data_IF_679341267838
#
_entry.id   IF_679341267838
#
_cell.length_a   1.000
_cell.length_b   1.000
_cell.length_c   1.000
_cell.angle_alpha   90.00
_cell.angle_beta   90.00
_cell.angle_gamma   90.00
#
_symmetry.space_group_name_H-M   'P 1'
#
loop_
_entity.id
_entity.type
_entity.pdbx_description
1 polymer ?
#
# COMPACT_ATOMS: atom_id res chain seq x y z
N UNK A 1 4.91 14.52 19.40
CA UNK A 1 4.72 14.94 21.31
C UNK A 1 4.89 16.06 21.82
N UNK A 2 4.19 16.57 22.69
CA UNK A 2 4.84 17.79 23.31
C UNK A 2 4.94 18.18 24.63
N UNK A 3 5.86 18.21 24.93
CA UNK A 3 6.16 18.74 26.49
C UNK A 3 5.92 19.88 27.50
N UNK A 4 5.38 20.33 27.81
CA UNK A 4 5.87 21.74 28.63
C UNK A 4 5.68 21.61 30.43
N UNK A 5 6.25 21.99 30.57
CA UNK A 5 6.34 22.62 32.51
C UNK A 5 5.86 22.93 32.85
N UNK A 6 4.55 23.23 33.42
CA UNK A 6 4.30 24.37 34.74
C UNK A 6 4.60 24.66 35.68
N UNK A 7 3.64 25.69 36.27
CA UNK A 7 4.36 26.14 38.01
C UNK A 7 3.88 25.12 38.46
N UNK A 8 4.31 25.27 39.74
CA UNK A 8 3.81 23.91 40.93
C UNK A 8 4.40 22.76 40.63
N UNK A 9 5.57 22.84 39.69
CA UNK A 9 5.76 20.88 39.51
C UNK A 9 4.87 20.08 38.73
N UNK A 10 4.43 20.71 37.61
CA UNK A 10 3.18 19.92 37.12
C UNK A 10 4.00 20.23 35.38
N UNK A 11 3.86 18.90 34.80
CA UNK A 11 4.07 19.03 33.42
C UNK A 11 3.04 18.59 32.69
N UNK A 12 2.48 19.33 31.27
CA UNK A 12 1.67 18.69 30.81
C UNK A 12 2.19 17.91 29.30
N UNK A 13 1.74 17.30 28.84
CA UNK A 13 2.19 16.28 27.77
C UNK A 13 1.12 15.84 27.03
N UNK A 14 1.26 16.63 26.02
CA UNK A 14 0.17 16.30 24.43
C UNK A 14 0.72 15.28 23.34
N UNK A 15 0.18 13.96 23.02
CA UNK A 15 0.52 12.61 22.56
C UNK A 15 -0.82 12.36 21.78
N UNK A 16 -0.20 12.39 20.54
CA UNK A 16 -0.98 12.51 19.45
C UNK A 16 -0.62 11.82 17.82
N UNK A 17 -1.32 11.76 16.74
CA UNK A 17 -1.20 11.68 15.85
C UNK A 17 -0.54 13.05 15.21
N UNK A 18 -1.66 14.49 15.48
CA UNK A 18 -0.83 15.55 14.92
C UNK A 18 0.27 16.01 15.15
N UNK A 19 0.64 16.43 13.69
CA UNK A 19 2.27 17.33 13.68
C UNK A 19 2.39 18.34 13.77
N UNK A 20 3.20 19.19 14.28
CA UNK A 20 3.36 20.47 14.64
C UNK A 20 3.37 21.46 13.06
N UNK A 21 2.48 20.65 12.38
CA UNK A 21 2.89 21.54 11.04
C UNK A 21 0.99 22.30 11.01
N UNK A 22 1.12 23.06 9.69
CA UNK A 22 -0.17 24.11 9.65
C UNK A 22 -1.61 22.88 9.07
N UNK A 23 -1.41 22.34 8.54
CA UNK A 23 -2.22 21.76 7.88
C UNK A 23 -2.86 20.36 9.02
N UNK A 24 -1.95 19.81 10.00
CA UNK A 24 -2.63 19.30 11.21
C UNK A 24 -3.27 20.19 12.41
N UNK A 25 -3.60 21.17 12.15
CA UNK A 25 -4.20 21.89 12.91
C UNK A 25 -5.52 22.70 11.80
N UNK A 26 -5.76 22.43 10.80
CA UNK A 26 -6.77 23.15 9.59
C UNK A 26 -7.40 21.88 9.07
N UNK A 27 -6.60 21.15 8.35
CA UNK A 27 -7.45 20.63 7.20
C UNK A 27 -7.63 18.83 7.52
N UNK A 28 -6.49 18.03 8.50
CA UNK A 28 -6.60 16.53 8.54
C UNK A 28 -7.45 16.25 10.04
N UNK A 29 -8.07 15.04 10.08
CA UNK A 29 -8.46 14.38 11.03
C UNK A 29 -7.34 14.11 12.06
N UNK A 30 -7.05 14.70 13.11
CA UNK A 30 -6.49 14.32 14.28
C UNK A 30 -6.63 14.10 15.51
N UNK A 31 -6.28 12.94 16.63
CA UNK A 31 -6.31 12.83 17.60
C UNK A 31 -5.35 13.29 18.63
N UNK A 32 -5.33 13.82 19.71
CA UNK A 32 -4.47 14.16 20.96
C UNK A 32 -5.07 14.19 22.13
N UNK A 33 -4.22 13.58 23.02
CA UNK A 33 -4.54 13.51 24.55
C UNK A 33 -3.38 14.32 25.02
N UNK A 34 -4.33 14.74 25.97
CA UNK A 34 -3.40 15.60 27.21
C UNK A 34 -3.08 14.47 28.55
N UNK A 35 -1.71 14.54 29.11
CA UNK A 35 -1.58 13.96 30.24
C UNK A 35 -1.07 14.93 30.92
N UNK A 36 -1.70 15.09 32.35
CA UNK A 36 -0.97 16.10 33.19
C UNK A 36 -0.43 15.29 34.33
N UNK A 37 1.00 15.86 34.83
CA UNK A 37 1.43 14.94 35.56
C UNK A 37 2.80 15.59 36.19
N UNK A 38 3.24 15.37 37.36
CA UNK A 38 4.42 15.75 37.71
C UNK A 38 5.78 15.70 37.11
N UNK A 39 5.92 17.36 37.19
CA UNK A 39 7.55 17.35 36.60
C UNK A 39 8.69 16.11 36.76
N UNK A 40 8.72 15.78 37.72
CA UNK A 40 9.79 14.58 38.28
C UNK A 40 9.40 13.69 37.08
N UNK A 41 8.30 12.94 36.71
CA UNK A 41 7.36 11.91 35.94
C UNK A 41 7.46 11.87 34.25
N UNK A 42 7.57 13.51 34.11
CA UNK A 42 6.65 13.67 32.81
C UNK A 42 7.33 14.80 32.01
N UNK A 43 8.07 15.88 33.12
CA UNK A 43 8.42 17.08 32.90
C UNK A 43 9.88 16.90 31.65
N UNK A 44 10.21 18.17 30.89
CA UNK A 44 10.87 18.01 29.68
C UNK A 44 11.91 17.33 29.72
N UNK A 45 12.75 17.93 30.98
CA UNK A 45 14.19 16.68 31.31
C UNK A 45 13.93 15.63 31.71
N UNK A 46 12.55 14.68 32.84
CA UNK A 46 12.76 13.63 32.46
C UNK A 46 12.24 12.74 31.20
N UNK A 47 11.76 13.26 30.36
CA UNK A 47 11.46 12.65 28.83
C UNK A 47 12.78 12.70 27.75
N UNK A 48 13.22 13.92 28.40
CA UNK A 48 14.75 13.65 27.26
C UNK A 48 15.64 12.47 28.03
N UNK A 49 15.94 11.90 29.08
CA UNK A 49 16.25 10.88 30.00
C UNK A 49 15.77 9.72 29.33
N UNK A 50 14.28 9.76 29.39
CA UNK A 50 13.80 8.53 28.82
C UNK A 50 14.05 8.18 27.17
N UNK A 51 14.40 9.43 26.16
CA UNK A 51 14.81 9.15 25.43
C UNK A 51 16.37 8.74 24.36
N UNK A 52 16.94 8.62 25.78
CA UNK A 52 18.38 9.22 25.78
C UNK A 52 18.91 7.89 24.55
N UNK A 53 18.43 6.73 24.89
CA UNK A 53 18.58 5.61 23.61
C UNK A 53 18.46 5.41 22.00
N UNK A 54 17.50 6.68 22.33
CA UNK A 54 16.57 7.27 20.62
C UNK A 54 17.38 8.41 20.49
N UNK A 55 18.59 8.75 20.81
CA UNK A 55 19.64 10.45 21.13
C UNK A 55 20.40 9.79 20.22
N UNK A 56 21.14 10.85 19.20
CA UNK A 56 22.20 10.44 18.49
C UNK A 56 22.54 12.26 18.48
N UNK A 57 24.24 12.07 18.79
CA UNK A 57 24.98 13.70 18.95
C UNK A 57 24.56 13.74 17.67
N UNK A 58 23.74 14.78 17.29
CA UNK A 58 24.02 15.66 16.01
C UNK A 58 24.78 17.18 16.28
N UNK A 59 26.15 17.37 15.46
CA UNK A 59 26.63 18.73 15.70
C UNK A 59 26.30 19.17 14.59
N UNK A 60 25.36 20.41 14.55
CA UNK A 60 24.89 21.28 13.27
C UNK A 60 26.15 22.00 12.85
N UNK A 61 26.31 21.99 11.53
CA UNK A 61 27.20 23.35 11.01
C UNK A 61 26.23 24.25 11.07
N UNK A 62 25.42 24.57 11.33
CA UNK A 62 24.72 25.66 11.22
C UNK A 62 25.51 26.88 10.59
N UNK A 63 24.51 27.44 9.61
CA UNK A 63 25.14 28.90 8.77
C UNK A 63 25.80 28.19 7.84
N UNK A 64 25.93 27.18 7.09
CA UNK A 64 26.57 26.71 5.96
C UNK A 64 25.78 27.20 4.82
N UNK A 65 26.32 28.01 3.89
CA UNK A 65 25.85 28.07 2.56
C UNK A 65 25.17 26.77 1.88
N UNK A 66 23.66 26.79 1.49
CA UNK A 66 23.37 25.06 0.75
C UNK A 66 24.71 25.00 -0.22
N UNK A 67 25.09 23.75 -1.00
CA UNK A 67 25.81 23.34 -1.87
C UNK A 67 25.11 23.67 -2.81
N UNK A 68 25.06 24.16 -4.45
CA UNK A 68 24.76 23.81 -5.48
C UNK A 68 23.78 22.60 -5.60
N UNK A 69 24.33 21.49 -5.23
CA UNK A 69 23.74 20.19 -4.96
C UNK A 69 22.26 19.80 -4.23
N UNK A 70 22.32 20.50 -2.78
CA UNK A 70 21.48 20.71 -2.06
C UNK A 70 20.23 21.35 -2.88
N UNK A 71 20.86 22.40 -3.15
CA UNK A 71 19.92 23.58 -3.87
C UNK A 71 18.82 23.29 -4.89
N UNK A 72 19.79 22.15 -5.77
CA UNK A 72 19.31 21.65 -6.82
C UNK A 72 18.40 20.45 -6.34
N UNK A 73 19.11 19.75 -5.75
CA UNK A 73 17.89 18.67 -4.41
C UNK A 73 16.49 18.92 -4.17
N UNK A 74 16.75 20.30 -3.60
CA UNK A 74 15.74 20.85 -3.08
C UNK A 74 14.55 21.68 -4.13
N UNK A 75 14.94 21.92 -5.20
CA UNK A 75 14.25 22.46 -5.89
C UNK A 75 13.57 21.13 -6.94
N UNK A 76 14.42 20.03 -6.95
CA UNK A 76 13.32 19.05 -7.64
C UNK A 76 12.57 18.31 -6.77
N UNK A 77 12.74 18.10 -5.28
CA UNK A 77 11.58 17.70 -4.48
C UNK A 77 10.29 18.69 -4.41
N UNK A 78 10.65 20.55 -4.29
CA UNK A 78 9.53 20.96 -4.36
C UNK A 78 8.75 20.51 -5.35
N UNK A 79 9.59 20.49 -6.85
CA UNK A 79 8.35 20.57 -8.56
C UNK A 79 7.80 18.79 -8.12
N UNK A 80 8.64 17.98 -7.53
CA UNK A 80 7.91 16.77 -7.50
C UNK A 80 7.10 16.88 -6.57
N UNK A 81 6.69 17.93 -5.37
CA UNK A 81 5.65 17.91 -4.45
C UNK A 81 4.80 18.50 -5.10
N UNK A 82 4.81 19.76 -6.24
CA UNK A 82 3.59 20.22 -6.55
C UNK A 82 3.18 19.63 -8.06
N UNK A 83 3.79 18.71 -8.77
CA UNK A 83 3.49 17.52 -9.63
C UNK A 83 2.21 16.52 -8.73
N UNK A 84 2.68 16.32 -7.53
CA UNK A 84 2.01 14.88 -6.32
C UNK A 84 1.10 16.26 -6.04
N UNK A 85 0.69 16.95 -5.87
CA UNK A 85 -0.38 17.80 -5.48
C UNK A 85 -1.19 17.71 -6.34
N UNK A 86 -1.12 17.60 -8.10
CA UNK A 86 -2.03 17.91 -8.85
C UNK A 86 -2.67 16.28 -8.54
N UNK A 87 -4.47 16.27 -8.84
CA UNK A 87 -4.52 15.23 -8.97
C UNK A 87 -4.94 14.38 -10.57
N UNK A 88 -4.20 13.39 -10.45
CA UNK A 88 -3.47 12.34 -11.76
C UNK A 88 -4.90 11.18 -12.17
N UNK A 89 -5.59 11.10 -13.51
CA UNK A 89 -6.35 10.38 -13.52
C UNK A 89 -5.77 9.48 -14.52
N UNK A 90 -6.36 8.07 -14.67
CA UNK A 90 -5.96 7.35 -15.85
C UNK A 90 -7.55 6.46 -16.06
N UNK A 91 -7.71 5.96 -17.15
CA UNK A 91 -8.94 5.69 -17.96
C UNK A 91 -8.14 4.54 -18.48
N UNK A 92 -8.81 3.50 -18.43
CA UNK A 92 -9.56 2.20 -18.76
C UNK A 92 -10.20 2.14 -20.20
N UNK A 93 -9.95 1.64 -21.50
CA UNK A 93 -10.79 0.89 -22.34
C UNK A 93 -10.58 -0.22 -22.75
N UNK A 94 -11.40 -1.23 -22.80
CA UNK A 94 -11.46 -2.63 -24.04
C UNK A 94 -11.56 -3.36 -22.70
N UNK A 95 -11.33 -4.88 -23.30
CA UNK A 95 -12.01 -6.06 -22.05
C UNK A 95 -11.12 -6.71 -22.46
N UNK A 96 -9.98 -6.63 -23.00
CA UNK A 96 -8.94 -7.77 -22.96
C UNK A 96 -7.50 -6.48 -22.58
N UNK A 97 -6.12 -6.94 -23.21
CA UNK A 97 -5.20 -5.82 -22.80
C UNK A 97 -5.84 -4.10 -23.30
N UNK A 98 -5.81 -3.84 -22.54
CA UNK A 98 -6.41 -2.53 -22.40
C UNK A 98 -5.91 -1.33 -22.63
N UNK A 99 -6.41 -0.15 -23.20
CA UNK A 99 -5.76 1.16 -23.81
C UNK A 99 -5.61 2.04 -22.41
N UNK A 100 -4.67 2.14 -22.07
CA UNK A 100 -4.60 3.27 -20.56
C UNK A 100 -4.16 4.56 -20.97
N UNK A 101 -5.22 5.41 -20.71
CA UNK A 101 -4.81 6.85 -21.18
C UNK A 101 -4.96 7.92 -19.40
N UNK A 102 -3.58 8.69 -19.55
CA UNK A 102 -2.68 9.25 -18.59
C UNK A 102 -3.39 10.75 -18.46
N UNK A 103 -3.95 11.45 -17.88
CA UNK A 103 -3.66 13.27 -17.62
C UNK A 103 -3.64 13.41 -16.23
N UNK A 104 -3.56 14.56 -15.79
CA UNK A 104 -3.14 15.77 -14.53
C UNK A 104 -4.67 16.66 -15.36
N UNK A 105 -5.08 17.13 -13.59
CA UNK A 105 -5.79 18.56 -13.99
C UNK A 105 -5.15 19.14 -13.90
N UNK A 106 -3.54 19.89 -13.51
CA UNK A 106 -3.05 20.66 -13.93
C UNK A 106 -1.96 20.19 -14.69
N UNK A 107 -1.19 21.80 -15.53
CA UNK A 107 -0.41 21.38 -16.27
C UNK A 107 1.12 21.92 -15.49
N UNK A 108 1.74 20.73 -15.07
CA UNK A 108 3.10 21.25 -14.66
C UNK A 108 3.84 21.72 -15.04
N UNK A 109 4.69 22.99 -14.54
CA UNK A 109 5.64 23.78 -15.14
C UNK A 109 6.52 23.16 -15.71
N UNK A 110 6.95 23.56 -16.88
CA UNK A 110 8.75 23.28 -17.34
C UNK A 110 9.46 23.57 -16.44
N UNK A 111 10.62 23.61 -16.11
CA UNK A 111 11.41 24.08 -15.74
C UNK A 111 12.69 23.96 -16.38
N UNK A 112 13.41 24.86 -16.13
CA UNK A 112 14.90 25.04 -17.24
C UNK A 112 16.23 24.34 -16.77
N UNK A 113 16.38 23.66 -17.53
CA UNK A 113 17.70 22.22 -17.04
C UNK A 113 17.06 21.28 -16.15
N UNK A 114 15.71 21.03 -16.31
CA UNK A 114 15.00 19.58 -15.57
C UNK A 114 14.55 19.13 -16.43
N UNK A 115 14.92 17.57 -16.30
CA UNK A 115 14.47 16.82 -17.55
C UNK A 115 13.09 15.85 -16.42
N UNK A 116 12.05 16.04 -17.00
CA UNK A 116 11.35 15.23 -15.92
C UNK A 116 10.44 14.14 -17.27
N UNK A 117 10.59 12.70 -16.54
CA UNK A 117 10.21 11.45 -17.00
C UNK A 117 9.06 10.87 -16.38
N UNK A 118 8.22 9.76 -16.70
CA UNK A 118 6.93 9.35 -15.96
C UNK A 118 6.93 7.87 -16.78
N UNK A 119 6.33 7.21 -16.07
CA UNK A 119 6.23 5.90 -16.51
C UNK A 119 5.20 4.87 -15.55
N UNK A 120 3.88 4.14 -16.13
CA UNK A 120 3.35 3.13 -15.25
C UNK A 120 4.45 2.35 -14.47
N UNK A 121 4.09 2.39 -12.81
CA UNK A 121 4.83 1.31 -11.79
C UNK A 121 5.51 -0.11 -12.91
N UNK A 122 4.89 -0.71 -13.09
CA UNK A 122 4.99 -1.69 -14.26
C UNK A 122 5.07 -2.03 -14.91
N UNK A 123 4.74 -1.18 -15.84
CA UNK A 123 4.98 -1.01 -17.31
C UNK A 123 6.31 -0.78 -17.68
N UNK A 124 7.35 -0.80 -18.49
CA UNK A 124 8.37 -0.65 -18.56
C UNK A 124 8.45 0.50 -20.15
N UNK A 125 7.32 1.81 -19.89
CA UNK A 125 7.30 2.18 -21.15
C UNK A 125 7.33 3.72 -20.10
N UNK A 126 8.47 4.44 -20.41
CA UNK A 126 8.99 5.55 -20.06
C UNK A 126 8.52 6.55 -21.20
N UNK A 127 7.91 7.58 -20.77
CA UNK A 127 7.39 8.82 -21.12
C UNK A 127 8.42 9.85 -20.50
N UNK A 128 9.23 10.55 -21.90
CA UNK A 128 9.73 11.95 -21.57
C UNK A 128 8.53 13.10 -21.79
N UNK A 129 8.89 13.92 -20.74
CA UNK A 129 8.38 14.99 -20.95
C UNK A 129 7.26 15.19 -19.21
N UNK A 130 6.20 16.27 -19.09
CA UNK A 130 5.24 16.13 -17.79
C UNK A 130 3.95 15.45 -18.33
N UNK A 131 3.19 15.08 -17.80
CA UNK A 131 1.94 14.57 -17.91
C UNK A 131 0.61 15.11 -18.42
N UNK A 132 -0.10 15.06 -19.10
CA UNK A 132 -0.33 15.71 -20.23
C UNK A 132 -1.42 16.38 -18.65
N UNK A 133 -2.11 17.64 -19.37
CA UNK A 133 -2.80 18.52 -18.51
C UNK A 133 -4.83 18.39 -18.54
N UNK A 134 -5.14 17.72 -19.67
CA UNK A 134 -6.14 17.39 -20.06
C UNK A 134 -6.71 15.79 -20.52
N UNK A 135 -7.71 15.64 -20.34
CA UNK A 135 -8.54 14.28 -20.94
C UNK A 135 -7.77 14.27 -22.44
N UNK A 136 -7.95 15.16 -23.19
CA UNK A 136 -7.60 15.39 -24.67
C UNK A 136 -6.58 14.65 -25.31
N UNK A 137 -5.82 15.32 -24.67
CA UNK A 137 -4.37 15.42 -24.65
C UNK A 137 -3.33 14.07 -24.17
N UNK A 138 -4.34 13.14 -23.48
CA UNK A 138 -3.78 11.94 -22.66
C UNK A 138 -2.99 11.02 -23.38
N UNK A 139 -1.81 10.66 -22.81
CA UNK A 139 -0.84 10.33 -23.25
C UNK A 139 -1.79 8.49 -23.00
N UNK A 140 -1.26 7.94 -24.12
CA UNK A 140 -2.36 6.44 -24.23
C UNK A 140 -1.13 5.70 -24.21
N UNK A 141 -1.39 4.29 -23.32
CA UNK A 141 -0.79 3.30 -23.76
C UNK A 141 -1.27 2.32 -24.19
N UNK A 142 -1.22 1.67 -25.60
CA UNK A 142 -1.88 0.77 -25.81
C UNK A 142 -1.30 -0.98 -25.79
N UNK A 143 -2.21 -1.91 -25.53
CA UNK A 143 -2.75 -3.11 -25.14
C UNK A 143 -1.84 -3.60 -24.26
N UNK A 144 -1.87 -2.50 -22.96
CA UNK A 144 -1.41 -2.81 -21.57
C UNK A 144 -1.89 -4.01 -20.80
N UNK A 145 -1.53 -5.30 -20.96
CA UNK A 145 -2.14 -6.33 -19.79
C UNK A 145 -2.71 -5.76 -19.03
N UNK A 146 -3.41 -6.26 -18.28
CA UNK A 146 -4.30 -5.47 -16.71
C UNK A 146 -3.72 -5.99 -15.48
N UNK A 147 -2.85 -6.95 -15.52
CA UNK A 147 -2.34 -7.13 -14.47
C UNK A 147 -0.65 -5.85 -14.14
N UNK A 148 -0.51 -5.30 -15.38
CA UNK A 148 0.59 -4.18 -15.62
C UNK A 148 -0.11 -3.21 -15.02
N UNK A 149 -1.78 -2.90 -14.91
CA UNK A 149 -2.62 -1.75 -14.18
C UNK A 149 -2.69 -1.69 -12.73
N UNK A 150 -1.64 -0.88 -12.49
CA UNK A 150 -1.23 -0.50 -11.28
C UNK A 150 -2.02 1.24 -11.09
N UNK A 151 -2.96 1.76 -10.16
CA UNK A 151 -2.87 3.25 -10.11
C UNK A 151 -1.64 4.05 -10.03
N UNK A 152 -0.63 3.46 -9.95
CA UNK A 152 0.70 4.10 -9.21
C UNK A 152 1.17 4.48 -10.80
N UNK A 153 1.87 5.84 -10.76
CA UNK A 153 2.55 6.15 -11.51
C UNK A 153 3.97 6.58 -11.21
N UNK A 154 5.19 6.50 -11.47
CA UNK A 154 6.48 6.49 -11.08
C UNK A 154 6.98 7.92 -12.14
N UNK A 155 7.06 9.47 -10.95
CA UNK A 155 7.47 10.25 -11.73
C UNK A 155 8.99 10.59 -11.52
N UNK A 156 9.84 10.80 -12.45
CA UNK A 156 11.77 11.41 -12.08
C UNK A 156 11.52 12.26 -12.71
N UNK A 157 12.33 12.96 -11.99
CA UNK A 157 12.98 14.59 -11.86
C UNK A 157 14.45 14.58 -11.95
N UNK A 158 15.20 14.67 -13.12
CA UNK A 158 17.00 14.91 -13.34
C UNK A 158 17.36 16.75 -13.24
N UNK A 159 18.22 17.09 -12.63
CA UNK A 159 18.82 17.82 -12.99
C UNK A 159 20.47 17.71 -13.06
N UNK A 160 21.12 17.26 -14.09
CA UNK A 160 22.65 17.23 -14.01
C UNK A 160 23.06 15.68 -13.09
N UNK A 161 23.46 15.88 -12.45
CA UNK A 161 23.58 14.41 -11.54
C UNK A 161 22.47 14.20 -10.53
N UNK A 162 21.64 15.09 -10.37
CA UNK A 162 20.81 14.56 -9.01
C UNK A 162 19.37 14.20 -9.74
N UNK A 163 19.11 12.82 -9.11
CA UNK A 163 17.62 12.48 -10.06
C UNK A 163 16.99 12.23 -8.33
N UNK A 164 15.49 12.68 -8.44
CA UNK A 164 14.41 12.54 -7.67
C UNK A 164 13.50 11.72 -8.11
N UNK A 165 12.75 11.26 -7.02
CA UNK A 165 11.43 10.13 -7.70
C UNK A 165 10.58 10.65 -6.82
N UNK A 166 9.00 10.12 -7.14
CA UNK A 166 7.71 9.83 -6.66
C UNK A 166 7.10 9.47 -7.26
N UNK A 167 6.15 8.45 -5.99
CA UNK A 167 4.93 7.92 -6.85
C UNK A 167 3.49 8.69 -7.02
N UNK A 168 3.16 9.12 -7.80
CA UNK A 168 1.67 9.46 -7.95
C UNK A 168 0.44 8.00 -7.64
N UNK A 169 -0.39 8.54 -6.72
CA UNK A 169 -1.90 7.66 -6.69
C UNK A 169 -2.97 8.33 -7.69
N UNK A 170 -2.91 7.66 -9.07
CA UNK A 170 -3.93 8.15 -10.42
C UNK A 170 -5.32 8.10 -9.90
N UNK A 171 -6.43 8.65 -10.39
CA UNK A 171 -7.77 8.26 -9.72
C UNK A 171 -8.25 7.22 -11.06
N UNK A 172 -8.55 5.43 -11.02
CA UNK A 172 -8.92 4.98 -12.18
C UNK A 172 -10.13 5.14 -12.40
N UNK A 173 -10.38 4.97 -13.71
CA UNK A 173 -11.57 5.32 -14.13
C UNK A 173 -11.83 4.47 -15.32
N UNK A 174 -13.63 3.36 -15.21
CA UNK A 174 -13.47 2.11 -15.96
C UNK A 174 -12.68 1.33 -15.63
N UNK A 175 -12.56 1.33 -14.25
CA UNK A 175 -11.90 -0.02 -13.19
C UNK A 175 -13.19 -1.50 -13.83
N UNK A 176 -12.46 -2.47 -13.92
CA UNK A 176 -13.17 -3.59 -14.38
C UNK A 176 -12.75 -4.61 -13.17
N UNK A 177 -14.16 -5.09 -12.33
CA UNK A 177 -13.65 -6.25 -11.09
C UNK A 177 -12.61 -7.27 -11.80
N UNK A 178 -12.74 -7.25 -12.70
CA UNK A 178 -11.73 -8.91 -13.25
C UNK A 178 -9.83 -8.31 -13.03
N UNK A 179 -9.43 -6.63 -12.95
CA UNK A 179 -8.49 -6.28 -12.93
C UNK A 179 -7.99 -6.64 -11.21
N UNK A 180 -8.10 -6.58 -10.07
CA UNK A 180 -7.42 -7.04 -8.77
C UNK A 180 -7.62 -8.38 -9.16
N UNK A 181 -8.35 -9.59 -9.59
CA UNK A 181 -8.07 -10.98 -9.47
C UNK A 181 -6.89 -11.01 -10.88
N UNK A 182 -6.49 -10.18 -11.99
CA UNK A 182 -5.77 -10.94 -12.71
C UNK A 182 -4.74 -10.19 -12.04
N UNK A 183 -3.92 -9.09 -11.35
CA UNK A 183 -3.14 -8.64 -10.61
C UNK A 183 -2.43 -9.73 -9.25
N UNK A 184 -3.78 -10.33 -9.07
CA UNK A 184 -3.25 -11.53 -7.68
C UNK A 184 -3.00 -12.26 -8.19
N UNK A 185 -3.70 -13.01 -9.73
CA UNK A 185 -3.46 -13.99 -9.92
C UNK A 185 -1.62 -14.23 -10.95
N UNK A 186 -1.00 -12.76 -11.13
CA UNK A 186 0.53 -12.60 -11.31
C UNK A 186 1.73 -13.05 -10.72
N UNK A 187 0.94 -12.98 -9.29
CA UNK A 187 1.75 -13.47 -8.26
C UNK A 187 1.27 -15.02 -7.13
N UNK A 188 0.24 -15.35 -8.32
CA UNK A 188 -0.01 -17.53 -7.93
C UNK A 188 0.94 -18.15 -8.83
N UNK A 189 1.88 -17.62 -9.02
CA UNK A 189 2.76 -18.72 -9.74
C UNK A 189 3.21 -20.19 -9.71
N UNK A 190 2.65 -20.32 -8.17
CA UNK A 190 2.75 -22.28 -7.98
C UNK A 190 1.59 -22.30 -7.15
N UNK A 191 2.20 -23.31 -6.48
CA UNK A 191 1.03 -23.96 -5.62
C UNK A 191 0.90 -23.84 -4.01
N UNK A 192 2.54 -23.62 -3.66
CA UNK A 192 2.38 -22.51 -2.45
C UNK A 192 2.79 -21.17 -2.26
N UNK A 193 2.27 -20.60 -3.46
CA UNK A 193 1.81 -19.33 -3.26
C UNK A 193 0.36 -19.04 -3.43
N UNK A 194 0.37 -19.86 -4.15
CA UNK A 194 -1.51 -20.20 -3.72
C UNK A 194 -2.23 -20.63 -2.39
N UNK A 195 -1.72 -21.53 -1.77
CA UNK A 195 -2.06 -21.51 0.01
C UNK A 195 -1.57 -20.74 0.77
N UNK A 196 -0.28 -19.53 0.65
CA UNK A 196 0.06 -18.85 1.22
C UNK A 196 -0.88 -17.10 0.86
N UNK A 197 -1.43 -17.55 0.01
CA UNK A 197 -2.42 -16.04 -0.43
C UNK A 197 -3.77 -16.81 0.64
N UNK A 198 -4.34 -18.06 -0.04
CA UNK A 198 -5.64 -18.37 0.50
C UNK A 198 -5.52 -18.25 2.76
N UNK A 199 -4.15 -18.50 2.53
CA UNK A 199 -3.97 -18.65 4.44
C UNK A 199 -3.90 -16.85 4.72
N UNK A 200 -3.51 -15.86 4.12
CA UNK A 200 -3.19 -14.68 4.48
C UNK A 200 -4.43 -13.63 4.17
N UNK A 201 -5.51 -14.20 3.30
CA UNK A 201 -6.76 -13.78 3.47
C UNK A 201 -7.61 -13.95 4.25
N UNK A 202 -7.65 -15.21 4.34
CA UNK A 202 -8.68 -15.88 5.96
C UNK A 202 -7.69 -15.36 7.16
N UNK A 203 -6.71 -15.55 7.66
CA UNK A 203 -5.82 -14.49 8.70
C UNK A 203 -6.01 -12.94 8.76
N UNK A 204 -6.32 -12.20 7.73
CA UNK A 204 -7.01 -10.48 7.51
C UNK A 204 -8.48 -10.73 7.69
N UNK A 205 -9.27 -11.62 6.81
CA UNK A 205 -10.45 -11.68 7.56
C UNK A 205 -10.67 -11.98 8.89
N UNK A 206 -9.59 -12.19 9.64
CA UNK A 206 -10.00 -12.60 10.99
C UNK A 206 -10.25 -14.16 11.43
N UNK A 207 -9.70 -14.73 10.63
CA UNK A 207 -9.78 -16.50 11.04
C UNK A 207 -8.74 -17.19 10.71
N UNK A 208 -7.49 -16.35 11.08
CA UNK A 208 -6.38 -16.96 11.23
C UNK A 208 -6.03 -18.10 11.79
N UNK A 209 -5.40 -18.87 11.55
CA UNK A 209 -4.75 -19.72 12.27
C UNK A 209 -4.33 -19.32 13.97
N UNK A 210 -4.70 -19.83 14.81
CA UNK A 210 -3.97 -19.45 16.49
C UNK A 210 -2.35 -19.63 16.05
N UNK A 211 -1.72 -18.67 15.96
CA UNK A 211 -0.55 -18.67 16.17
C UNK A 211 -0.30 -17.22 16.61
N UNK A 212 -0.99 -17.01 17.28
CA UNK A 212 -1.36 -15.56 18.04
C UNK A 212 -0.79 -15.49 19.22
N UNK A 213 0.30 -16.31 19.94
CA UNK A 213 1.12 -16.53 20.91
C UNK A 213 2.63 -16.54 20.60
N UNK A 214 3.53 -16.02 19.78
CA UNK A 214 4.88 -16.02 20.13
C UNK A 214 5.05 -14.54 19.08
N UNK A 215 4.80 -13.02 19.83
CA UNK A 215 5.85 -11.92 19.66
C UNK A 215 7.09 -12.44 19.83
N UNK A 216 7.77 -12.38 18.89
CA UNK A 216 9.38 -13.03 19.08
C UNK A 216 10.10 -13.45 18.09
N UNK A 217 10.72 -12.92 17.23
CA UNK A 217 11.79 -12.74 16.51
C UNK A 217 11.55 -13.44 14.92
N UNK A 218 11.63 -13.18 13.83
CA UNK A 218 11.72 -14.26 12.89
C UNK A 218 10.83 -14.72 12.09
N UNK A 219 9.68 -13.76 11.40
CA UNK A 219 8.19 -14.24 10.95
C UNK A 219 8.60 -15.05 9.94
N UNK A 220 10.24 -14.64 8.69
CA UNK A 220 10.31 -14.99 7.58
C UNK A 220 11.01 -16.83 7.61
N UNK A 221 11.24 -16.90 8.71
CA UNK A 221 12.40 -18.62 9.15
C UNK A 221 11.47 -19.74 9.23
N UNK A 222 10.26 -19.43 9.77
CA UNK A 222 10.06 -20.53 10.56
C UNK A 222 8.62 -21.52 9.69
N UNK A 223 8.49 -21.00 8.73
CA UNK A 223 7.19 -21.39 7.79
C UNK A 223 7.59 -22.80 6.99
N UNK A 224 8.72 -23.20 7.60
CA UNK A 224 9.21 -24.42 6.64
C UNK A 224 8.89 -25.72 7.39
N UNK A 225 8.72 -25.71 8.80
CA UNK A 225 9.27 -27.04 9.73
C UNK A 225 7.80 -27.16 10.41
N UNK A 226 6.78 -27.26 10.06
CA UNK A 226 5.91 -28.31 10.56
C UNK A 226 5.02 -28.81 9.61
N UNK A 227 4.99 -30.36 9.86
CA UNK A 227 4.07 -30.75 9.13
C UNK A 227 2.99 -30.79 9.79
N UNK A 228 1.46 -30.08 9.30
CA UNK A 228 0.70 -29.76 10.17
C UNK A 228 -0.26 -28.56 9.17
N UNK A 229 -0.20 -28.46 8.21
CA UNK A 229 -0.39 -26.95 7.71
C UNK A 229 -2.15 -27.06 7.28
N UNK A 230 -2.93 -28.62 6.93
CA UNK A 230 -4.06 -28.78 6.05
C UNK A 230 -5.00 -28.52 7.78
N UNK A 231 -4.58 -28.45 9.08
CA UNK A 231 -5.90 -28.79 9.72
C UNK A 231 -5.93 -27.35 9.91
N UNK A 232 -4.77 -26.47 9.96
CA UNK A 232 -5.42 -25.12 10.68
C UNK A 232 -6.15 -24.20 9.25
N UNK A 233 -5.73 -24.41 8.20
CA UNK A 233 -6.19 -24.03 6.77
C UNK A 233 -8.21 -24.19 6.89
N UNK A 234 -8.31 -25.88 7.41
CA UNK A 234 -9.66 -26.49 7.20
C UNK A 234 -10.74 -25.76 8.04
N UNK A 235 -9.84 -25.33 8.92
CA UNK A 235 -10.74 -24.91 10.98
C UNK A 235 -10.76 -23.31 10.14
N UNK A 236 -9.83 -22.79 9.68
CA UNK A 236 -10.20 -21.44 8.98
C UNK A 236 -11.58 -21.29 7.93
N UNK A 237 -11.40 -22.00 7.01
CA UNK A 237 -12.30 -21.87 6.44
C UNK A 237 -13.94 -22.66 6.49
N UNK A 238 -13.67 -23.48 7.50
CA UNK A 238 -14.86 -23.66 8.07
C UNK A 238 -15.43 -22.23 9.15
N UNK A 239 -14.75 -21.70 9.82
CA UNK A 239 -14.82 -20.50 10.46
C UNK A 239 -15.44 -19.66 9.67
N UNK A 240 -14.84 -19.17 8.25
CA UNK A 240 -14.92 -18.27 7.66
C UNK A 240 -16.45 -18.50 6.75
N UNK A 241 -16.67 -19.51 6.20
CA UNK A 241 -18.45 -19.89 6.50
C UNK A 241 -19.48 -19.95 7.16
N UNK A 242 -19.23 -20.05 8.78
CA UNK A 242 -19.77 -20.12 9.94
C UNK A 242 -20.04 -18.29 10.26
N UNK A 243 -18.89 -17.57 9.48
CA UNK A 243 -19.45 -16.21 10.11
C UNK A 243 -20.08 -15.35 8.80
N UNK A 244 -20.13 -15.92 8.12
CA UNK A 244 -20.49 -15.33 6.76
C UNK A 244 -20.45 -14.21 6.06
N UNK A 245 -18.84 -14.31 5.96
CA UNK A 245 -17.64 -13.48 5.44
C UNK A 245 -17.50 -13.47 3.74
N UNK A 246 -17.36 -12.20 3.23
CA UNK A 246 -17.53 -11.91 1.76
C UNK A 246 -15.74 -12.72 1.94
N UNK A 247 -14.80 -12.84 2.18
CA UNK A 247 -13.32 -13.45 2.26
C UNK A 247 -13.92 -15.07 1.46
N UNK A 248 -14.95 -15.59 1.25
CA UNK A 248 -15.30 -16.90 0.38
C UNK A 248 -15.10 -16.71 -0.60
N UNK A 249 -16.19 -15.15 -0.79
CA UNK A 249 -16.32 -14.98 -2.56
C UNK A 249 -14.85 -14.34 -2.73
N UNK A 250 -14.24 -13.38 -1.86
CA UNK A 250 -12.93 -13.21 -2.61
C UNK A 250 -12.21 -14.34 -2.97
N UNK A 251 -11.97 -15.36 -2.28
CA UNK A 251 -11.58 -16.70 -2.67
C UNK A 251 -12.17 -17.36 -4.15
N UNK A 252 -12.92 -17.26 -3.64
CA UNK A 252 -13.91 -18.00 -4.91
C UNK A 252 -13.51 -16.96 -6.21
N UNK A 253 -13.21 -16.14 -6.13
CA UNK A 253 -13.05 -15.41 -7.53
C UNK A 253 -11.74 -15.54 -8.06
N UNK A 254 -11.07 -15.93 -7.03
CA UNK A 254 -9.29 -16.13 -7.54
C UNK A 254 -9.70 -17.50 -8.19
N UNK A 255 -10.10 -18.15 -7.89
CA UNK A 255 -10.43 -19.94 -8.17
C UNK A 255 -10.90 -19.96 -9.49
N UNK A 256 -11.94 -18.86 -9.53
CA UNK A 256 -12.42 -19.14 -11.12
C UNK A 256 -11.33 -18.42 -12.11
N UNK A 257 -10.78 -17.40 -11.23
CA UNK A 257 -9.72 -17.12 -12.31
C UNK A 257 -8.38 -18.45 -12.74
N UNK A 258 -8.20 -18.86 -11.75
CA UNK A 258 -7.14 -19.78 -12.38
C UNK A 258 -7.65 -20.88 -12.77
N UNK A 259 -9.14 -21.35 -12.95
CA UNK A 259 -9.60 -22.40 -13.43
C UNK A 259 -9.98 -21.76 -14.89
N UNK A 260 -9.83 -20.35 -15.27
CA UNK A 260 -10.22 -20.04 -16.52
C UNK A 260 -8.88 -20.24 -17.59
N UNK A 261 -7.97 -21.08 -16.77
CA UNK A 261 -6.85 -21.41 -17.40
C UNK A 261 -6.60 -23.11 -17.30
N UNK A 262 -6.44 -24.21 -17.79
CA UNK A 262 -6.53 -25.58 -17.34
C UNK A 262 -5.50 -25.92 -17.03
N UNK A 263 -4.61 -25.33 -17.77
CA UNK A 263 -3.23 -26.05 -17.60
C UNK A 263 -2.57 -25.46 -16.60
N UNK A 264 -2.81 -23.74 -16.12
CA UNK A 264 -1.98 -23.18 -14.74
C UNK A 264 -3.09 -23.60 -13.78
N UNK A 265 -4.48 -23.93 -13.87
CA UNK A 265 -4.98 -24.42 -13.04
C UNK A 265 -4.35 -26.15 -12.27
N UNK A 266 -3.43 -27.06 -13.19
CA UNK A 266 -3.44 -28.17 -12.67
C UNK A 266 -2.06 -28.58 -12.24
N UNK A 267 -1.66 -27.23 -12.48
CA UNK A 267 -0.12 -26.96 -11.65
C UNK A 267 -0.04 -25.98 -10.47
N UNK A 268 -1.01 -25.03 -10.31
CA UNK A 268 -0.98 -24.32 -9.35
C UNK A 268 -1.82 -24.79 -7.93
N UNK A 269 -3.12 -25.25 -8.39
CA UNK A 269 -4.45 -26.11 -7.89
C UNK A 269 -3.82 -27.53 -6.76
N UNK A 270 -3.99 -27.37 -5.46
CA UNK A 270 -3.46 -29.13 -4.80
C UNK A 270 -4.71 -29.96 -6.04
N UNK A 271 -3.62 -31.70 -6.17
CA UNK A 271 -5.03 -32.49 -6.03
C UNK A 271 -6.01 -32.82 -5.08
N UNK A 272 -6.93 -32.84 -5.50
CA UNK A 272 -8.24 -33.00 -5.14
C UNK A 272 -8.67 -31.62 -4.24
N UNK A 273 -8.26 -30.50 -4.82
CA UNK A 273 -9.00 -29.58 -4.06
C UNK A 273 -10.10 -29.01 -4.87
N UNK A 274 -10.55 -29.49 -5.84
CA UNK A 274 -11.51 -29.24 -6.59
C UNK A 274 -13.25 -29.47 -5.80
N UNK A 275 -12.68 -30.88 -5.19
CA UNK A 275 -13.60 -31.41 -4.34
C UNK A 275 -13.76 -30.74 -2.63
N UNK A 276 -12.73 -30.58 -2.26
CA UNK A 276 -12.84 -29.62 -1.27
C UNK A 276 -13.28 -28.31 -1.66
N UNK A 277 -13.26 -27.76 -2.50
CA UNK A 277 -13.66 -26.61 -2.54
C UNK A 277 -15.27 -26.52 -3.32
N UNK A 278 -15.62 -27.71 -3.94
CA UNK A 278 -17.12 -28.03 -4.07
C UNK A 278 -17.84 -28.00 -3.25
N UNK A 279 -17.33 -28.76 -1.67
CA UNK A 279 -17.85 -28.88 -0.41
C UNK A 279 -17.98 -27.64 0.21
N UNK A 280 -17.17 -26.59 -0.23
CA UNK A 280 -16.75 -25.25 0.63
C UNK A 280 -17.90 -24.03 -0.40
N UNK A 281 -18.27 -24.46 -1.51
CA UNK A 281 -19.09 -23.94 -2.32
C UNK A 281 -20.47 -23.85 -1.73
N UNK A 282 -20.94 -25.54 -1.71
CA UNK A 282 -22.69 -25.65 -1.93
C UNK A 282 -22.85 -25.40 0.03
N UNK A 283 -22.03 -25.62 0.80
CA UNK A 283 -22.22 -25.19 2.09
C UNK A 283 -22.67 -23.84 2.31
N UNK A 284 -21.27 -22.94 1.41
CA UNK A 284 -22.05 -21.08 1.75
C UNK A 284 -22.77 -20.66 0.65
N UNK A 285 -23.56 -21.37 0.13
CA UNK A 285 -24.71 -21.37 -0.69
C UNK A 285 -25.98 -21.88 0.03
N UNK A 286 -25.65 -22.46 1.04
CA UNK A 286 -26.28 -22.76 1.95
C UNK A 286 -26.71 -22.06 3.06
N UNK A 287 -25.48 -21.54 3.77
CA UNK A 287 -25.70 -20.15 4.81
C UNK A 287 -26.34 -18.80 4.23
N UNK A 288 -25.91 -18.66 2.81
CA UNK A 288 -26.64 -17.46 2.35
C UNK A 288 -28.41 -17.65 2.15
N UNK A 289 -28.77 -19.39 1.85
CA UNK A 289 -30.03 -19.25 2.17
C UNK A 289 -30.67 -19.58 3.35
N UNK A 290 -29.96 -19.81 4.10
CA UNK A 290 -30.72 -20.19 5.35
C UNK A 290 -30.80 -18.68 6.07
N UNK A 291 -30.12 -17.68 6.05
CA UNK A 291 -30.07 -16.58 6.41
C UNK A 291 -31.08 -15.22 5.99
N UNK A 292 -31.58 -15.48 5.62
CA UNK A 292 -32.83 -14.80 4.70
C UNK A 292 -34.07 -15.54 5.78
#
# INVERSE_FOLDING_TARGET
MIVHDLPRKQSRVLLGSANATGAAFRDNTEVMVELVGPVKQFGVKSTLEALDQLKEEYAPTGGETSTEQEEAEHRLEQMLRAIAASPVHMRLRGEGPCDVSVWSDNESADSPGVTIEWQMLRAANVVAGVIPAREEDAHTFAEVPLEQVTPFILVTAKNGSVTRRTILLARLLGDFERRRTAVLSEHITDRASFLRLLTMMLELAGFGTAAEAAIGDGVFGRFAAASGESAGLMEALAKALGYGTDAIADVERIIEYIASDDQQAAEILPEGFDELWSAVRDAYAMTKRGGA
#
